data_IF_557521747958
#
_entry.id   IF_557521747958
#
_cell.length_a   1.000
_cell.length_b   1.000
_cell.length_c   1.000
_cell.angle_alpha   90.00
_cell.angle_beta   90.00
_cell.angle_gamma   90.00
#
_symmetry.space_group_name_H-M   'P 1'
#
loop_
_entity.id
_entity.type
_entity.pdbx_description
1 polymer ?
#
# COMPACT_ATOMS: atom_id res chain seq x y z
N UNK A 1 10.78 -3.92 13.30
CA UNK A 1 10.20 -5.11 12.10
C UNK A 1 9.66 -4.20 10.77
N UNK A 2 10.58 -4.43 9.74
CA UNK A 2 10.32 -4.08 8.32
C UNK A 2 8.97 -5.36 8.12
N UNK A 3 8.00 -4.55 7.22
CA UNK A 3 6.59 -5.04 6.53
C UNK A 3 7.22 -5.29 5.62
N UNK A 4 8.34 -6.64 5.65
CA UNK A 4 8.58 -7.45 4.25
C UNK A 4 7.04 -7.94 4.26
N UNK A 5 6.00 -7.95 3.51
CA UNK A 5 4.99 -8.80 3.59
C UNK A 5 5.22 -9.68 2.61
N UNK A 6 4.14 -11.20 2.96
CA UNK A 6 4.50 -12.47 2.03
C UNK A 6 4.68 -12.24 0.98
N UNK A 7 5.07 -13.01 -0.04
CA UNK A 7 5.32 -13.80 -1.14
C UNK A 7 5.69 -14.93 -1.65
N UNK A 8 5.25 -15.61 -2.28
CA UNK A 8 5.44 -16.52 -2.73
C UNK A 8 7.04 -16.45 -3.24
N UNK A 9 8.13 -17.21 -3.03
CA UNK A 9 9.92 -16.99 -3.53
C UNK A 9 10.42 -16.30 -2.70
N UNK A 10 9.75 -15.13 -1.41
CA UNK A 10 10.38 -14.47 -0.55
C UNK A 10 11.24 -15.54 -0.07
N UNK A 11 11.54 -16.73 0.42
CA UNK A 11 12.51 -17.85 1.13
C UNK A 11 12.05 -19.57 0.05
N UNK A 12 13.21 -19.22 -0.67
CA UNK A 12 13.41 -20.39 -1.57
C UNK A 12 13.83 -21.87 -0.47
N UNK A 13 12.49 -22.86 -0.61
CA UNK A 13 13.53 -23.71 -0.06
C UNK A 13 12.43 -24.06 1.65
N UNK A 14 12.05 -23.05 2.27
CA UNK A 14 11.18 -23.42 3.42
C UNK A 14 9.50 -23.31 3.44
N UNK A 15 8.92 -24.29 3.58
CA UNK A 15 7.35 -24.71 3.52
C UNK A 15 6.72 -23.08 4.28
N UNK A 16 5.94 -22.96 2.88
CA UNK A 16 4.96 -21.71 3.75
C UNK A 16 4.32 -21.89 4.92
N UNK A 17 4.19 -20.79 5.85
CA UNK A 17 3.85 -21.27 7.03
C UNK A 17 2.75 -20.97 7.20
N UNK A 18 1.71 -21.54 8.22
CA UNK A 18 0.24 -21.58 8.07
C UNK A 18 -0.20 -20.01 8.15
N UNK A 19 0.87 -19.36 8.84
CA UNK A 19 0.58 -17.73 9.03
C UNK A 19 0.32 -17.11 7.50
N UNK A 20 1.20 -17.51 7.23
CA UNK A 20 1.67 -16.85 5.47
C UNK A 20 -0.03 -17.28 4.45
N UNK A 21 -0.58 -18.33 5.13
CA UNK A 21 -1.40 -18.76 4.08
C UNK A 21 -2.78 -18.22 4.70
N UNK A 22 -2.72 -18.02 5.97
CA UNK A 22 -3.83 -17.51 6.76
C UNK A 22 -4.21 -15.83 6.38
N UNK A 23 -2.91 -15.27 6.19
CA UNK A 23 -2.80 -13.98 5.90
C UNK A 23 -3.44 -13.80 4.53
N UNK A 24 -3.05 -14.37 3.33
CA UNK A 24 -3.10 -14.94 2.45
C UNK A 24 -4.71 -14.47 2.08
N UNK A 25 -5.56 -15.70 2.89
CA UNK A 25 -6.78 -16.11 3.20
C UNK A 25 -7.22 -14.88 3.48
N UNK A 26 -6.84 -13.78 4.83
CA UNK A 26 -7.54 -12.81 4.96
C UNK A 26 -8.01 -11.84 4.15
N UNK A 27 -6.66 -11.34 2.86
CA UNK A 27 -6.85 -10.54 2.37
C UNK A 27 -7.77 -10.45 1.03
N UNK A 28 -8.22 -11.82 0.52
CA UNK A 28 -9.36 -12.54 -0.10
C UNK A 28 -10.30 -12.24 0.30
N UNK A 29 -10.41 -12.57 1.94
CA UNK A 29 -11.98 -12.25 2.67
C UNK A 29 -11.97 -10.74 2.85
N UNK A 30 -11.27 -9.93 3.09
CA UNK A 30 -11.50 -8.42 3.60
C UNK A 30 -11.37 -7.72 2.47
N UNK A 31 -10.74 -7.64 1.34
CA UNK A 31 -10.37 -6.93 -0.02
C UNK A 31 -11.34 -7.64 -1.51
N UNK A 32 -11.38 -8.95 -1.55
CA UNK A 32 -12.31 -9.08 -2.84
C UNK A 32 -13.46 -9.64 -2.51
N UNK A 33 -14.09 -10.15 -1.41
CA UNK A 33 -15.52 -10.28 -1.12
C UNK A 33 -15.85 -11.52 -1.72
N UNK A 34 -14.93 -12.78 -1.93
CA UNK A 34 -15.68 -13.92 -2.07
C UNK A 34 -16.36 -14.68 -1.19
N UNK A 35 -16.95 -13.55 -0.24
CA UNK A 35 -17.92 -14.05 0.91
C UNK A 35 -19.67 -13.86 0.20
N UNK A 36 -19.80 -13.71 -0.95
CA UNK A 36 -21.00 -13.64 -1.96
C UNK A 36 -20.43 -14.17 -3.37
N UNK A 37 -21.62 -14.62 -3.49
CA UNK A 37 -21.37 -15.92 -4.76
C UNK A 37 -21.62 -15.05 -6.42
N UNK A 38 -20.05 -14.68 -6.74
CA UNK A 38 -19.77 -14.45 -7.93
C UNK A 38 -20.15 -14.30 -9.30
N UNK A 39 -20.72 -13.74 -10.12
CA UNK A 39 -21.25 -14.68 -11.05
C UNK A 39 -19.65 -14.75 -12.05
N UNK A 40 -19.41 -15.63 -13.07
CA UNK A 40 -18.14 -16.06 -13.53
C UNK A 40 -17.17 -14.95 -14.20
N UNK A 41 -17.69 -13.99 -14.94
CA UNK A 41 -17.67 -13.13 -15.46
C UNK A 41 -16.85 -12.12 -13.76
N UNK A 42 -17.66 -11.70 -13.21
CA UNK A 42 -17.02 -11.02 -12.10
C UNK A 42 -15.86 -11.30 -11.49
N UNK A 43 -16.40 -12.91 -11.39
CA UNK A 43 -15.46 -13.51 -10.89
C UNK A 43 -13.65 -13.79 -11.13
N UNK A 44 -13.75 -13.95 -12.87
CA UNK A 44 -12.62 -13.92 -13.10
C UNK A 44 -12.17 -12.39 -13.04
N UNK A 45 -12.84 -11.04 -13.26
CA UNK A 45 -12.09 -9.78 -13.38
C UNK A 45 -11.74 -9.66 -11.82
N UNK A 46 -12.39 -10.09 -10.92
CA UNK A 46 -11.56 -9.78 -9.15
C UNK A 46 -10.33 -10.21 -9.59
N UNK A 47 -10.35 -11.74 -9.75
CA UNK A 47 -8.93 -13.06 -9.37
C UNK A 47 -7.75 -12.24 -10.59
N UNK A 48 -8.03 -11.55 -11.41
CA UNK A 48 -6.89 -11.27 -12.32
C UNK A 48 -6.75 -9.80 -11.60
N UNK A 49 -7.35 -9.54 -11.06
CA UNK A 49 -6.95 -8.09 -10.38
C UNK A 49 -6.02 -7.99 -9.14
N UNK A 50 -6.43 -9.42 -8.05
CA UNK A 50 -5.96 -9.89 -7.44
C UNK A 50 -4.26 -10.27 -7.49
N UNK A 51 -4.24 -11.02 -8.47
CA UNK A 51 -3.05 -11.73 -8.96
C UNK A 51 -2.31 -10.48 -9.69
N UNK A 52 -2.53 -9.52 -10.04
CA UNK A 52 -2.07 -8.29 -11.02
C UNK A 52 -1.77 -6.86 -9.58
N UNK A 53 -2.57 -6.50 -8.19
CA UNK A 53 -2.19 -6.29 -7.46
C UNK A 53 -0.67 -7.07 -7.13
N UNK A 54 -0.69 -8.24 -6.92
CA UNK A 54 0.25 -9.48 -6.14
C UNK A 54 1.63 -9.91 -7.00
N UNK A 55 1.44 -9.59 -8.11
CA UNK A 55 2.61 -9.66 -9.62
C UNK A 55 3.22 -8.22 -9.68
N UNK A 56 2.71 -7.33 -9.82
CA UNK A 56 3.30 -5.92 -10.42
C UNK A 56 2.89 -5.00 -9.49
N UNK A 57 2.11 -4.65 -8.70
CA UNK A 57 2.30 -3.75 -7.48
C UNK A 57 3.55 -4.01 -6.66
N UNK A 58 3.98 -5.35 -6.45
CA UNK A 58 4.78 -5.61 -5.64
C UNK A 58 5.85 -5.57 -6.54
N UNK A 59 6.35 -4.56 -6.79
CA UNK A 59 8.00 -4.83 -7.77
C UNK A 59 9.01 -4.93 -6.55
N UNK A 60 9.86 -5.99 -6.60
CA UNK A 60 10.95 -6.59 -5.35
C UNK A 60 11.85 -5.23 -5.55
N UNK A 61 12.18 -4.73 -7.03
CA UNK A 61 13.61 -3.47 -6.94
C UNK A 61 12.88 -2.09 -5.78
N UNK A 62 11.83 -1.84 -5.60
CA UNK A 62 11.56 -0.95 -5.10
C UNK A 62 11.50 -1.14 -3.75
N UNK A 63 12.19 -1.10 -3.34
CA UNK A 63 12.78 -1.28 -1.49
C UNK A 63 11.62 -0.99 -1.25
N UNK A 64 10.94 -1.31 0.26
CA UNK A 64 9.83 -0.62 1.08
C UNK A 64 10.97 0.13 1.61
N UNK A 65 10.43 1.53 1.36
CA UNK A 65 11.52 3.21 2.54
C UNK A 65 11.24 2.70 3.76
N UNK A 66 11.84 2.16 5.12
CA UNK A 66 11.45 2.14 6.06
C UNK A 66 11.53 3.27 6.19
N UNK A 67 10.18 3.87 6.66
CA UNK A 67 9.60 5.45 7.06
C UNK A 67 10.11 4.86 8.63
N UNK A 68 10.18 5.54 9.35
CA UNK A 68 10.67 5.23 10.91
C UNK A 68 9.55 5.67 11.60
N UNK A 69 8.93 4.99 13.24
CA UNK A 69 7.86 5.39 13.69
C UNK A 69 8.14 6.82 13.72
N UNK A 70 9.05 7.51 13.92
CA UNK A 70 8.65 9.04 13.89
C UNK A 70 8.51 9.69 12.94
N UNK A 71 8.93 9.33 11.66
CA UNK A 71 8.44 9.98 10.14
C UNK A 71 6.69 10.26 10.26
N UNK A 72 6.03 8.92 10.47
CA UNK A 72 4.97 8.55 10.63
C UNK A 72 3.83 9.69 11.42
N UNK A 73 5.00 9.63 13.18
CA UNK A 73 3.98 10.62 14.07
C UNK A 73 4.67 11.80 13.35
N UNK A 74 5.29 12.41 13.08
CA UNK A 74 5.49 13.42 12.60
C UNK A 74 4.26 14.32 11.50
N UNK A 75 4.29 13.03 10.22
CA UNK A 75 3.35 13.44 9.31
C UNK A 75 1.75 13.68 9.98
N UNK A 76 1.92 12.13 10.61
CA UNK A 76 0.40 12.43 11.28
C UNK A 76 -0.06 13.66 12.01
N UNK A 77 0.82 14.08 13.28
CA UNK A 77 0.90 15.18 13.44
C UNK A 77 0.68 16.45 12.61
N UNK A 78 1.63 16.66 11.58
CA UNK A 78 1.28 17.55 10.77
C UNK A 78 0.30 17.71 10.15
N UNK A 79 -0.37 16.11 9.91
CA UNK A 79 -1.88 16.59 8.60
C UNK A 79 -2.97 17.15 10.01
N UNK A 80 -2.64 16.75 11.52
CA UNK A 80 -4.06 17.36 12.11
C UNK A 80 -3.78 19.01 12.20
N UNK A 81 -2.98 19.30 11.88
CA UNK A 81 -2.93 20.72 12.10
C UNK A 81 -3.79 21.28 10.95
N UNK A 82 -4.17 20.57 9.91
CA UNK A 82 -4.92 21.11 8.74
C UNK A 82 -4.28 22.09 7.95
N UNK A 83 -3.55 23.01 7.63
CA UNK A 83 -2.84 23.60 7.08
C UNK A 83 -3.30 23.63 5.37
N UNK A 84 -3.70 24.99 4.82
CA UNK A 84 -4.06 25.34 3.78
C UNK A 84 -2.56 24.70 2.99
N UNK A 85 -3.17 23.86 1.52
CA UNK A 85 -2.30 23.22 0.85
C UNK A 85 -2.85 23.82 -0.70
N UNK A 86 -1.77 24.32 -1.51
CA UNK A 86 -2.63 24.97 -2.86
C UNK A 86 -2.15 23.81 -3.79
N UNK A 87 -3.11 23.04 -4.38
CA UNK A 87 -2.55 21.88 -5.74
C UNK A 87 -2.43 23.02 -6.95
N UNK A 88 -1.72 22.67 -7.89
CA UNK A 88 -1.38 22.99 -8.89
C UNK A 88 -0.73 21.79 -9.71
N UNK A 89 -1.50 21.35 -10.84
CA UNK A 89 -1.78 20.36 -11.78
C UNK A 89 -1.07 20.70 -13.13
N UNK A 90 -0.01 20.50 -13.90
CA UNK A 90 0.84 20.42 -14.76
C UNK A 90 0.41 19.17 -15.81
N UNK A 91 0.55 19.17 -17.13
CA UNK A 91 0.48 17.86 -17.61
C UNK A 91 1.76 16.67 -17.33
N UNK A 92 2.28 16.96 -16.22
CA UNK A 92 3.06 15.53 -16.17
C UNK A 92 3.88 16.16 -14.97
N UNK A 93 3.09 16.94 -13.69
CA UNK A 93 3.52 16.97 -12.70
C UNK A 93 2.14 17.74 -11.82
N UNK A 94 2.32 17.26 -10.48
CA UNK A 94 1.73 17.92 -9.57
C UNK A 94 2.69 18.54 -8.66
N UNK A 95 2.78 20.18 -8.44
CA UNK A 95 3.02 20.89 -7.55
C UNK A 95 2.18 20.93 -6.34
N UNK A 96 2.74 20.94 -4.90
CA UNK A 96 1.90 21.91 -3.86
C UNK A 96 2.66 23.00 -3.51
N UNK A 97 1.89 23.93 -3.16
CA UNK A 97 2.19 25.13 -2.11
C UNK A 97 1.53 25.48 -0.93
N UNK A 98 2.71 25.54 0.16
CA UNK A 98 2.60 25.68 1.64
C UNK A 98 2.76 27.70 1.24
N UNK A 99 1.84 28.06 2.64
CA UNK A 99 2.41 29.45 2.62
C UNK A 99 3.73 29.17 3.54
N UNK A 100 4.08 30.37 3.37
CA UNK A 100 5.50 30.87 4.04
C UNK A 100 5.65 31.05 5.12
N UNK A 101 4.64 31.02 6.25
CA UNK A 101 4.27 31.23 7.84
C UNK A 101 4.34 29.86 7.97
N UNK A 102 3.99 28.76 7.20
CA UNK A 102 2.98 27.79 7.78
C UNK A 102 4.69 26.81 7.48
N UNK A 103 5.65 27.06 6.88
CA UNK A 103 7.18 26.54 6.66
C UNK A 103 7.94 26.82 7.64
N UNK A 104 8.25 26.39 8.56
CA UNK A 104 9.18 26.09 9.75
C UNK A 104 10.54 24.84 9.52
N UNK A 105 11.39 25.21 8.84
CA UNK A 105 13.11 24.45 8.92
C UNK A 105 13.27 24.20 10.28
N UNK A 106 13.05 22.84 10.78
CA UNK A 106 13.61 22.37 12.36
C UNK A 106 15.24 22.62 11.82
#
# INVERSE_FOLDING_TARGET
>A
MTKDGWYEGLQLFTPSTNNSLEATNRVIKDEDTLRDRLVLSRFTVVALSIVKKWSIERNPSKQNTTIKLSDWTNGNNWAKLNKQVIKKETDNEIIYYLLAKDFKIQ
#
